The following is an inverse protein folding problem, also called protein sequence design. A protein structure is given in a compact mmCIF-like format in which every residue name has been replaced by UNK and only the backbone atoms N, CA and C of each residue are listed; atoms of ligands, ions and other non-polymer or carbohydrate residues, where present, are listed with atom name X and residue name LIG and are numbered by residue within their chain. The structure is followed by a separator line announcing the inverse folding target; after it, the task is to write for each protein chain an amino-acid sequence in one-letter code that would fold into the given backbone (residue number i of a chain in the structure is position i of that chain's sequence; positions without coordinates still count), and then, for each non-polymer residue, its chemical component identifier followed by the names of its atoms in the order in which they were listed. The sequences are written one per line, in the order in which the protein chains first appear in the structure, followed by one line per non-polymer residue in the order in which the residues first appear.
data_IF_507262856469
#
_entry.id   IF_507262856469
#
_cell.length_a   1.000
_cell.length_b   1.000
_cell.length_c   1.000
_cell.angle_alpha   90.00
_cell.angle_beta   90.00
_cell.angle_gamma   90.00
#
_symmetry.space_group_name_H-M   'P 1'
#
loop_
_entity.id
_entity.type
_entity.pdbx_description
1 polymer ?
#
# COMPACT_ATOMS: atom_id res chain seq x y z
N UNK A 1 -4.82 0.18 -13.21
CA UNK A 1 -5.26 -0.73 -14.69
C UNK A 1 -5.77 0.15 -15.87
N UNK A 2 -7.03 1.05 -15.98
CA UNK A 2 -7.18 2.19 -16.84
C UNK A 2 -6.60 2.86 -17.21
N UNK A 3 -6.50 3.91 -16.50
CA UNK A 3 -5.91 4.73 -16.75
C UNK A 3 -4.29 4.76 -17.28
N UNK A 4 -3.56 3.38 -16.59
CA UNK A 4 -2.34 3.09 -17.23
C UNK A 4 -2.29 1.99 -18.08
N UNK A 5 -3.36 1.92 -18.98
CA UNK A 5 -3.57 0.74 -19.74
C UNK A 5 -2.01 1.01 -21.14
N UNK A 6 -2.37 2.49 -21.61
CA UNK A 6 -1.15 2.57 -22.69
C UNK A 6 0.02 2.43 -22.31
N UNK A 7 0.81 2.81 -20.85
CA UNK A 7 2.08 2.55 -20.44
C UNK A 7 2.46 1.20 -20.18
N UNK A 8 1.17 0.20 -19.85
CA UNK A 8 1.25 -1.08 -19.37
C UNK A 8 1.46 -1.61 -20.68
N UNK A 9 0.82 -1.41 -21.38
CA UNK A 9 0.85 -2.30 -23.23
C UNK A 9 2.70 -1.93 -23.59
N UNK A 10 2.76 -1.11 -23.72
CA UNK A 10 4.33 -0.57 -23.64
C UNK A 10 5.40 -1.14 -23.09
N UNK A 11 4.89 -1.39 -21.52
CA UNK A 11 6.30 -2.08 -20.57
C UNK A 11 6.22 -3.92 -20.90
N UNK A 12 7.02 -4.19 -21.10
CA UNK A 12 7.41 -5.86 -20.93
C UNK A 12 7.20 -6.36 -20.35
N UNK A 13 7.16 -6.02 -18.69
CA UNK A 13 6.73 -6.98 -17.84
C UNK A 13 5.30 -6.71 -17.58
N UNK A 14 4.62 -5.83 -17.99
CA UNK A 14 3.12 -6.01 -17.63
C UNK A 14 2.16 -6.19 -19.16
N UNK A 15 2.85 -6.21 -20.46
CA UNK A 15 2.12 -5.78 -21.78
C UNK A 15 1.22 -7.55 -21.73
N UNK A 16 2.26 -8.59 -21.71
CA UNK A 16 1.84 -10.04 -21.57
C UNK A 16 0.29 -10.06 -20.21
N UNK A 17 1.02 -9.81 -19.21
CA UNK A 17 0.23 -10.42 -18.22
C UNK A 17 -0.56 -9.59 -17.60
N UNK A 18 -1.18 -8.38 -18.06
CA UNK A 18 -2.25 -7.72 -17.35
C UNK A 18 -3.17 -7.58 -18.81
N UNK A 19 -4.13 -7.81 -17.99
CA UNK A 19 -5.58 -8.52 -18.15
C UNK A 19 -6.54 -7.21 -19.60
N UNK A 20 -5.74 -6.36 -19.12
CA UNK A 20 -5.98 -4.76 -20.20
C UNK A 20 -5.28 -4.88 -21.52
N UNK A 21 -3.83 -4.77 -20.79
CA UNK A 21 -2.65 -4.33 -22.23
C UNK A 21 -3.13 -5.41 -23.06
N UNK A 22 -2.99 -7.17 -22.28
CA UNK A 22 -3.33 -8.45 -23.41
C UNK A 22 -4.48 -8.81 -23.77
N UNK A 23 -5.63 -7.95 -23.37
CA UNK A 23 -7.14 -7.73 -24.25
C UNK A 23 -8.11 -8.90 -23.10
N UNK A 24 -7.57 -9.16 -22.52
CA UNK A 24 -8.33 -9.99 -21.61
C UNK A 24 -9.55 -9.90 -21.31
N UNK A 25 -9.67 -8.23 -20.98
CA UNK A 25 -10.53 -7.41 -20.56
C UNK A 25 -10.81 -6.36 -21.13
N UNK A 26 -11.61 -5.84 -21.87
CA UNK A 26 -12.29 -4.39 -22.51
C UNK A 26 -11.90 -3.06 -21.37
N UNK A 27 -10.74 -2.52 -21.88
CA UNK A 27 -11.46 -1.11 -21.28
C UNK A 27 -12.44 -0.48 -20.99
N UNK A 28 -13.62 -0.50 -21.70
CA UNK A 28 -14.88 -0.14 -21.20
C UNK A 28 -15.58 -0.31 -20.13
N UNK A 29 -14.78 -1.92 -20.13
CA UNK A 29 -15.70 -2.98 -19.12
C UNK A 29 -14.91 -2.33 -17.58
N UNK A 30 -13.69 -2.72 -17.75
CA UNK A 30 -13.40 -1.93 -16.32
C UNK A 30 -13.30 -0.39 -16.33
N UNK A 31 -14.05 0.50 -16.48
CA UNK A 31 -14.25 1.83 -16.85
C UNK A 31 -15.54 1.72 -15.97
N UNK A 32 -16.51 0.87 -16.55
CA UNK A 32 -18.08 0.46 -16.35
C UNK A 32 -17.81 0.26 -15.04
N UNK A 33 -17.12 -1.02 -14.54
CA UNK A 33 -16.70 -1.79 -12.96
C UNK A 33 -16.84 -0.62 -12.29
N UNK A 34 -15.53 0.25 -12.63
CA UNK A 34 -15.07 1.19 -11.46
C UNK A 34 -15.73 2.37 -10.88
N UNK A 35 -16.76 2.67 -12.40
CA UNK A 35 -17.89 3.77 -11.83
C UNK A 35 -19.24 3.18 -11.11
N UNK A 36 -19.35 1.73 -11.42
CA UNK A 36 -20.39 1.11 -10.44
C UNK A 36 -19.99 0.67 -8.91
N UNK A 37 -18.88 0.61 -8.94
CA UNK A 37 -18.23 0.41 -7.30
C UNK A 37 -17.92 1.38 -6.58
N UNK A 38 -17.44 2.12 -7.45
CA UNK A 38 -17.60 3.92 -6.65
C UNK A 38 -19.05 4.58 -6.15
N UNK A 39 -20.12 3.86 -6.67
CA UNK A 39 -21.28 4.42 -6.60
C UNK A 39 -21.93 3.20 -5.28
N UNK A 40 -21.47 2.09 -5.48
CA UNK A 40 -21.44 1.09 -4.44
C UNK A 40 -21.02 1.45 -3.10
N UNK A 41 -19.39 1.77 -3.22
CA UNK A 41 -18.71 2.11 -2.03
C UNK A 41 -19.56 3.20 -1.56
N UNK A 42 -19.95 4.75 -2.31
CA UNK A 42 -20.47 5.96 -1.58
C UNK A 42 -21.89 5.48 -1.21
N UNK A 43 -23.25 4.54 -1.72
CA UNK A 43 -24.02 4.45 -1.27
C UNK A 43 -23.77 3.24 0.25
N UNK A 44 -23.03 2.48 0.24
CA UNK A 44 -22.72 1.59 1.14
C UNK A 44 -22.15 2.53 2.35
N UNK A 45 -21.17 3.66 2.11
CA UNK A 45 -20.64 4.55 3.55
C UNK A 45 -21.97 5.37 3.88
N UNK A 46 -22.84 5.67 2.90
CA UNK A 46 -24.11 6.49 3.13
C UNK A 46 -24.87 5.51 4.35
N UNK A 47 -25.01 4.31 4.20
CA UNK A 47 -25.46 3.43 4.81
C UNK A 47 -24.70 2.73 6.18
N UNK A 48 -23.51 3.47 6.59
CA UNK A 48 -23.11 2.95 7.80
C UNK A 48 -23.43 3.97 8.46
N UNK A 49 -22.72 5.42 8.30
CA UNK A 49 -23.04 7.03 9.45
C UNK A 49 -23.00 7.40 8.27
N UNK A 50 -22.62 8.87 8.89
CA UNK A 50 -22.58 10.32 8.48
C UNK A 50 -21.36 10.68 8.06
N UNK A 51 -20.18 10.25 8.92
CA UNK A 51 -18.87 10.87 8.59
C UNK A 51 -18.55 9.58 7.71
N UNK A 52 -18.55 8.33 7.68
CA UNK A 52 -18.00 7.55 6.28
C UNK A 52 -18.57 8.40 5.20
N UNK A 53 -20.03 8.62 5.06
CA UNK A 53 -20.70 9.60 3.99
C UNK A 53 -19.45 10.39 3.06
N UNK A 54 -19.77 11.94 4.26
CA UNK A 54 -19.39 12.90 3.70
C UNK A 54 -17.76 12.51 3.55
N UNK A 55 -16.69 11.56 3.86
CA UNK A 55 -15.39 11.07 3.56
C UNK A 55 -15.73 10.55 2.43
N UNK A 56 -16.51 9.67 2.10
CA UNK A 56 -16.39 8.99 0.77
C UNK A 56 -15.87 9.43 -0.50
N UNK A 57 -16.18 10.56 -1.10
CA UNK A 57 -15.84 11.51 -1.81
C UNK A 57 -14.12 11.31 -1.77
N UNK A 58 -13.53 12.29 -0.72
CA UNK A 58 -12.15 12.55 -0.15
C UNK A 58 -11.22 11.09 -0.38
N UNK A 59 -11.64 9.56 0.17
CA UNK A 59 -11.70 8.46 -0.08
C UNK A 59 -11.37 8.15 -1.65
N UNK A 60 -12.13 7.84 -2.44
CA UNK A 60 -12.27 7.51 -4.05
C UNK A 60 -11.82 9.35 -4.63
N UNK A 61 -11.41 10.16 -4.11
CA UNK A 61 -10.52 10.83 -4.82
C UNK A 61 -8.64 10.61 -4.43
N UNK A 62 -8.68 10.24 -3.20
CA UNK A 62 -7.14 9.65 -3.25
C UNK A 62 -6.69 8.09 -3.98
N UNK A 63 -7.56 7.39 -3.96
CA UNK A 63 -7.88 5.71 -4.37
C UNK A 63 -7.97 6.10 -5.79
N UNK A 64 -8.86 6.49 -6.42
CA UNK A 64 -8.37 7.16 -7.66
C UNK A 64 -7.29 7.90 -8.58
N UNK A 65 -7.09 8.76 -7.57
CA UNK A 65 -6.09 9.58 -7.91
C UNK A 65 -4.71 9.23 -8.11
N UNK A 66 -3.93 8.25 -7.60
CA UNK A 66 -2.89 7.92 -7.31
C UNK A 66 -2.41 7.45 -8.51
N UNK A 67 -3.73 6.66 -9.33
CA UNK A 67 -3.22 6.01 -10.60
C UNK A 67 -2.78 6.79 -11.72
N UNK A 68 -2.73 8.36 -11.35
CA UNK A 68 -2.20 9.69 -12.45
C UNK A 68 -0.66 10.03 -11.71
N UNK A 69 -0.59 10.02 -10.47
CA UNK A 69 0.48 10.41 -9.83
C UNK A 69 1.99 10.56 -10.58
N UNK A 70 2.01 9.31 -11.06
CA UNK A 70 2.99 9.05 -11.91
C UNK A 70 3.68 10.05 -13.02
N UNK A 71 2.92 10.69 -13.64
CA UNK A 71 2.96 11.72 -14.68
C UNK A 71 3.07 12.51 -14.25
N UNK A 72 3.25 13.04 -13.05
CA UNK A 72 4.29 14.36 -12.64
C UNK A 72 4.67 14.36 -11.42
N UNK A 73 4.87 13.39 -10.71
CA UNK A 73 5.41 13.34 -9.12
C UNK A 73 6.11 12.15 -8.94
N UNK A 74 7.47 12.39 -8.85
CA UNK A 74 8.33 10.76 -8.06
C UNK A 74 7.43 10.52 -6.10
N UNK A 75 6.84 11.07 -5.86
CA UNK A 75 6.05 10.85 -4.19
C UNK A 75 5.13 9.87 -5.01
N UNK A 76 4.77 9.35 -6.09
CA UNK A 76 3.82 8.66 -6.21
C UNK A 76 3.56 7.22 -5.26
N UNK A 77 4.61 6.65 -5.39
CA UNK A 77 4.81 5.68 -3.94
C UNK A 77 4.08 5.99 -2.54
N UNK A 78 4.29 7.38 -1.92
CA UNK A 78 3.62 7.88 -0.84
C UNK A 78 2.08 7.92 -1.25
N UNK A 79 1.82 8.53 -2.85
CA UNK A 79 0.57 8.62 -2.87
C UNK A 79 -0.43 7.70 -2.50
N UNK A 80 0.42 6.22 -3.70
CA UNK A 80 -0.41 4.80 -2.83
C UNK A 80 -0.27 4.41 -1.67
N UNK A 81 0.34 4.74 -1.20
CA UNK A 81 0.61 4.31 0.57
C UNK A 81 -0.31 4.96 1.01
N UNK A 82 -0.53 6.40 0.89
CA UNK A 82 -1.64 7.14 1.47
C UNK A 82 -3.01 6.65 1.16
N UNK A 83 -3.11 6.18 -0.49
CA UNK A 83 -4.44 5.28 -0.43
C UNK A 83 -4.94 4.35 0.41
N UNK A 84 -4.04 3.27 0.85
CA UNK A 84 -3.93 2.22 1.46
C UNK A 84 -3.96 2.40 3.03
N UNK A 85 -3.17 3.57 3.39
CA UNK A 85 -3.94 4.04 4.84
C UNK A 85 -4.90 4.76 5.08
N UNK A 86 -5.75 4.51 4.23
CA UNK A 86 -7.50 5.41 4.57
C UNK A 86 -8.48 4.31 4.90
N UNK A 87 -7.52 2.69 4.89
CA UNK A 87 -8.51 1.58 5.53
C UNK A 87 -8.60 1.86 7.37
N UNK A 88 -7.39 1.38 8.01
CA UNK A 88 -7.51 1.46 9.36
C UNK A 88 -8.31 2.37 9.94
N UNK A 89 -8.40 3.56 9.14
CA UNK A 89 -8.95 4.90 9.97
C UNK A 89 -10.63 4.49 9.33
N UNK A 90 -10.77 4.77 8.12
CA UNK A 90 -12.37 4.27 7.66
C UNK A 90 -12.44 2.97 8.19
N UNK A 91 -12.50 1.66 8.87
CA UNK A 91 -12.78 0.64 9.22
C UNK A 91 -12.80 1.13 10.76
N UNK A 92 -12.22 1.69 11.50
CA UNK A 92 -12.35 2.56 12.65
C UNK A 92 -13.90 3.48 12.62
N UNK A 93 -14.21 4.02 12.45
CA UNK A 93 -15.35 4.90 11.34
C UNK A 93 -16.11 4.32 11.14
N UNK A 94 -16.03 3.32 10.78
CA UNK A 94 -17.55 2.66 10.47
C UNK A 94 -18.17 2.11 11.53
N UNK A 95 -17.07 1.37 12.66
CA UNK A 95 -17.62 0.91 13.75
C UNK A 95 -18.30 1.94 14.62
N UNK A 96 -17.53 2.96 15.17
CA UNK A 96 -17.43 3.89 16.03
C UNK A 96 -18.22 4.67 15.88
N UNK A 97 -18.17 5.60 14.45
CA UNK A 97 -18.26 7.10 14.31
C UNK A 97 -17.98 8.10 14.83
N UNK A 98 -16.63 7.36 15.47
CA UNK A 98 -15.57 8.68 16.00
C UNK A 98 -14.11 8.92 15.82
N UNK A 99 -13.46 9.56 15.50
CA UNK A 99 -12.20 10.01 15.29
C UNK A 99 -11.49 9.54 16.75
N UNK A 100 -10.35 8.56 16.77
CA UNK A 100 -9.21 8.51 17.34
C UNK A 100 -7.89 8.67 17.05
N UNK A 101 -6.83 8.53 18.00
CA UNK A 101 -5.61 8.50 17.91
C UNK A 101 -4.96 7.13 16.91
N UNK A 102 -5.67 5.86 17.48
CA UNK A 102 -5.06 5.04 17.38
C UNK A 102 -5.27 4.55 16.07
N UNK A 103 -6.64 4.65 15.21
CA UNK A 103 -6.53 4.56 13.80
C UNK A 103 -5.64 5.08 13.05
N UNK A 104 -5.08 6.28 13.61
CA UNK A 104 -4.28 7.50 12.87
C UNK A 104 -3.15 6.88 12.93
N UNK A 105 -2.43 6.11 14.10
CA UNK A 105 -1.23 5.93 14.00
C UNK A 105 -1.12 4.33 13.29
N UNK A 106 -2.06 3.33 13.38
CA UNK A 106 -1.75 2.63 12.65
C UNK A 106 -2.29 2.65 10.99
N UNK A 107 -2.83 4.09 10.52
CA UNK A 107 -2.83 4.35 9.38
C UNK A 107 -1.60 4.92 9.08
N UNK A 108 -0.65 5.86 9.47
CA UNK A 108 0.60 6.12 9.54
C UNK A 108 1.77 4.74 9.26
N UNK A 109 1.61 3.75 9.71
CA UNK A 109 2.55 2.32 9.69
C UNK A 109 1.89 2.04 8.31
N UNK A 110 0.79 1.52 7.83
CA UNK A 110 0.69 1.04 6.40
C UNK A 110 0.82 2.49 5.37
N UNK A 111 0.90 3.79 5.65
CA UNK A 111 1.67 4.29 4.87
C UNK A 111 3.33 4.05 4.47
N UNK A 112 3.95 4.08 5.56
CA UNK A 112 4.84 4.45 5.44
C UNK A 112 5.51 2.73 5.36
N UNK A 113 4.50 1.71 5.48
CA UNK A 113 5.14 -0.03 4.76
C UNK A 113 4.39 -0.17 3.60
N UNK A 114 3.47 0.37 3.08
CA UNK A 114 3.41 0.35 1.68
C UNK A 114 4.42 1.10 0.60
N UNK A 115 4.67 2.68 1.26
CA UNK A 115 5.20 3.15 0.12
C UNK A 115 6.86 2.86 -0.27
N UNK A 116 7.37 2.16 1.30
CA UNK A 116 8.45 1.49 1.41
C UNK A 116 8.66 0.28 0.43
N UNK A 117 7.88 -0.84 0.69
CA UNK A 117 8.02 -1.65 -0.10
C UNK A 117 7.40 -1.46 -1.66
N UNK A 118 6.23 -0.66 -2.29
CA UNK A 118 6.12 -0.29 -3.53
C UNK A 118 7.17 0.46 -4.06
N UNK A 119 8.44 0.94 -3.41
CA UNK A 119 9.58 1.74 -3.87
C UNK A 119 10.52 0.51 -3.88
N UNK A 120 11.09 -0.59 -3.53
CA UNK A 120 11.46 -1.90 -4.03
C UNK A 120 10.95 -2.75 -4.83
N UNK A 121 9.16 -2.50 -5.40
CA UNK A 121 8.75 -3.22 -6.71
C UNK A 121 9.11 -2.43 -7.49
N UNK A 122 8.84 -0.99 -7.49
CA UNK A 122 9.29 -0.44 -8.81
C UNK A 122 10.71 -0.17 -9.10
N UNK A 123 11.50 -0.92 -8.16
CA UNK A 123 12.83 -1.06 -9.02
C UNK A 123 12.91 -1.99 -10.66
N UNK A 124 12.03 -2.82 -10.75
CA UNK A 124 12.14 -3.55 -11.54
C UNK A 124 11.47 -2.55 -12.92
N UNK A 125 10.65 -1.35 -12.66
CA UNK A 125 10.50 -0.72 -13.60
C UNK A 125 10.99 0.50 -13.82
N UNK A 126 12.45 1.04 -13.66
CA UNK A 126 13.20 2.27 -13.41
C UNK A 126 13.52 2.30 -14.78
N UNK A 127 14.03 1.57 -15.86
CA UNK A 127 14.91 1.72 -16.83
C UNK A 127 13.68 2.10 -18.18
N UNK A 128 12.46 1.81 -17.62
CA UNK A 128 11.05 1.75 -18.31
C UNK A 128 10.41 3.03 -18.13
N UNK A 129 10.32 3.69 -17.09
CA UNK A 129 9.70 4.65 -16.26
C UNK A 129 10.78 5.44 -16.60
N UNK A 130 12.24 5.81 -16.78
CA UNK A 130 12.87 6.97 -17.08
C UNK A 130 12.89 7.02 -18.78
N UNK A 131 12.60 6.31 -19.27
CA UNK A 131 12.47 6.16 -20.65
C UNK A 131 10.94 7.00 -21.14
N UNK A 132 9.85 6.33 -20.71
CA UNK A 132 8.83 7.05 -20.79
C UNK A 132 8.72 8.26 -20.17
N UNK A 133 9.83 9.00 -19.40
CA UNK A 133 9.30 10.02 -18.58
C UNK A 133 8.12 9.63 -17.42
N UNK A 134 8.48 9.16 -16.99
CA UNK A 134 7.39 8.84 -15.89
C UNK A 134 8.46 9.53 -14.64
N UNK A 135 7.97 9.60 -13.67
CA UNK A 135 8.19 10.00 -12.19
C UNK A 135 7.86 8.54 -11.32
N UNK A 136 8.95 8.45 -10.81
CA UNK A 136 9.12 7.35 -9.83
C UNK A 136 10.51 7.29 -8.60
N UNK A 137 10.56 7.42 -7.37
CA UNK A 137 11.38 7.49 -6.49
C UNK A 137 12.72 6.68 -7.31
N UNK A 138 12.79 5.39 -7.80
CA UNK A 138 14.04 5.00 -8.35
C UNK A 138 14.38 5.92 -9.40
N UNK A 139 13.57 6.43 -10.58
CA UNK A 139 14.04 7.02 -11.14
C UNK A 139 15.02 8.37 -10.83
N UNK A 140 14.23 8.99 -10.21
CA UNK A 140 14.74 9.76 -8.90
C UNK A 140 16.02 9.78 -8.42
N UNK A 141 15.94 9.16 -7.47
CA UNK A 141 17.07 8.56 -6.49
C UNK A 141 17.91 7.55 -6.98
N UNK A 142 17.96 6.72 -7.99
CA UNK A 142 18.52 5.32 -8.44
C UNK A 142 17.98 4.71 -7.29
N UNK A 143 18.54 3.20 -7.95
CA UNK A 143 18.61 1.43 -7.15
C UNK A 143 18.73 1.86 -5.84
N UNK A 144 20.02 2.48 -5.64
CA UNK A 144 20.81 2.25 -4.08
C UNK A 144 19.77 3.29 -3.07
N UNK A 145 19.50 4.31 -3.48
CA UNK A 145 19.01 5.40 -2.67
C UNK A 145 17.92 5.44 -2.19
N UNK A 146 16.90 4.91 -3.52
CA UNK A 146 15.52 3.83 -3.44
C UNK A 146 15.32 3.16 -2.27
N UNK A 147 16.66 2.49 -2.54
CA UNK A 147 16.58 0.76 -0.99
C UNK A 147 16.70 2.01 -0.24
N UNK A 148 17.81 2.74 0.09
CA UNK A 148 17.56 3.38 1.50
C UNK A 148 16.73 4.19 1.77
N UNK A 149 15.31 4.79 1.03
CA UNK A 149 14.41 5.77 1.18
C UNK A 149 13.22 4.25 2.10
N UNK A 150 13.33 3.31 1.13
CA UNK A 150 12.38 2.25 1.99
C UNK A 150 12.86 1.84 3.17
N UNK A 151 14.28 1.67 3.26
CA UNK A 151 14.67 0.87 4.53
C UNK A 151 13.90 2.33 5.76
N UNK A 152 14.08 3.72 5.78
CA UNK A 152 14.12 4.33 6.70
C UNK A 152 12.49 4.34 6.78
N UNK A 153 11.60 4.38 5.19
CA UNK A 153 10.23 4.51 5.81
C UNK A 153 9.98 2.75 6.46
N UNK A 154 10.10 1.73 6.61
CA UNK A 154 9.85 0.88 6.90
C UNK A 154 10.77 0.64 8.63
N UNK A 155 11.31 1.32 8.98
CA UNK A 155 12.12 1.33 9.96
C UNK A 155 10.99 2.53 11.00
N UNK A 156 10.50 3.89 10.16
CA UNK A 156 9.32 4.41 10.65
C UNK A 156 8.27 3.91 10.88
N UNK A 157 7.88 2.73 10.06
CA UNK A 157 6.88 2.10 10.25
C UNK A 157 6.85 0.73 11.87
N UNK A 158 8.09 0.16 11.75
CA UNK A 158 8.27 -0.20 12.52
C UNK A 158 8.48 0.54 14.39
N UNK A 159 8.88 1.62 14.35
CA UNK A 159 8.57 2.32 15.10
C UNK A 159 7.62 2.94 16.02
N UNK A 160 6.85 3.18 14.99
CA UNK A 160 5.22 3.47 15.26
C UNK A 160 4.75 2.58 16.11
N UNK A 161 4.82 1.49 15.00
CA UNK A 161 4.02 0.04 15.32
C UNK A 161 4.43 -0.33 16.91
N UNK A 162 5.56 -0.16 17.48
CA UNK A 162 6.43 -0.27 18.77
C UNK A 162 5.62 0.38 19.36
N UNK A 163 5.17 2.05 19.37
CA UNK A 163 4.37 2.85 19.98
C UNK A 163 3.09 2.64 20.74
N UNK A 164 2.48 2.39 19.19
CA UNK A 164 1.24 1.68 19.14
C UNK A 164 1.20 0.44 20.35
N UNK A 165 2.04 -0.54 20.56
CA UNK A 165 2.04 -1.41 21.15
C UNK A 165 2.04 -1.03 23.25
N UNK A 166 2.93 -0.42 22.73
CA UNK A 166 3.27 0.66 24.35
C UNK A 166 1.91 1.43 24.82
N UNK A 167 1.72 2.05 23.89
CA UNK A 167 0.04 2.86 24.17
C UNK A 167 -0.88 2.26 24.81
N UNK A 168 -1.77 1.42 24.18
CA UNK A 168 -2.55 0.18 24.29
C UNK A 168 -2.13 -1.22 25.65
N UNK A 169 -0.81 -0.59 26.02
CA UNK A 169 -0.42 -1.93 27.14
C UNK A 169 -0.63 -3.29 26.79
N UNK A 170 -0.32 -3.30 24.91
CA UNK A 170 -0.28 -4.74 24.83
C UNK A 170 0.57 -5.85 25.31
N UNK A 171 0.03 -7.12 25.26
CA UNK A 171 0.36 -8.08 26.00
C UNK A 171 1.07 -8.69 25.17
N UNK A 172 1.80 -10.17 25.62
CA UNK A 172 2.66 -10.39 24.53
C UNK A 172 2.38 -11.29 23.19
N UNK A 173 1.07 -11.43 23.04
CA UNK A 173 0.56 -12.12 21.82
C UNK A 173 0.75 -10.52 20.64
N UNK A 174 0.35 -9.18 21.11
CA UNK A 174 1.01 -8.18 20.40
C UNK A 174 2.37 -8.24 20.34
N UNK A 175 3.32 -8.51 20.78
CA UNK A 175 4.94 -8.82 20.61
C UNK A 175 5.22 -9.62 19.94
N UNK A 176 4.64 -10.95 19.67
CA UNK A 176 5.04 -11.38 18.85
C UNK A 176 4.67 -11.53 17.75
N UNK A 177 3.52 -11.01 17.54
CA UNK A 177 3.25 -10.16 15.80
C UNK A 177 3.82 -9.27 15.49
N UNK A 178 4.35 -8.08 16.16
CA UNK A 178 5.35 -7.40 16.13
C UNK A 178 6.73 -7.81 15.83
N UNK A 179 6.93 -9.02 16.26
CA UNK A 179 8.71 -9.09 16.37
C UNK A 179 8.33 -10.19 14.71
N UNK A 180 7.75 -10.72 14.75
CA UNK A 180 7.41 -11.26 13.16
C UNK A 180 7.17 -10.38 12.41
N UNK A 181 6.61 -9.71 12.33
CA UNK A 181 6.52 -8.67 10.82
C UNK A 181 7.58 -7.69 10.73
N UNK A 182 8.39 -7.12 11.80
CA UNK A 182 9.71 -6.27 11.92
C UNK A 182 10.45 -7.16 11.32
N UNK A 183 10.85 -9.13 11.65
CA UNK A 183 11.71 -9.31 11.12
C UNK A 183 11.18 -9.52 9.73
N UNK A 184 10.46 -9.63 9.06
CA UNK A 184 9.66 -10.27 7.72
C UNK A 184 10.21 -8.78 7.09
N UNK A 185 9.74 -7.78 7.45
CA UNK A 185 10.17 -6.50 6.72
C UNK A 185 11.56 -5.79 6.43
N UNK A 186 12.30 -6.58 7.97
CA UNK A 186 13.89 -6.67 7.69
C UNK A 186 14.63 -7.67 6.55
N UNK A 187 13.79 -8.79 6.68
CA UNK A 187 13.96 -9.89 5.35
C UNK A 187 14.04 -9.59 4.26
N UNK A 188 13.05 -8.60 3.65
CA UNK A 188 12.61 -8.26 2.24
C UNK A 188 13.69 -6.91 1.94
N UNK A 189 14.48 -6.52 2.88
CA UNK A 189 15.56 -5.70 2.47
C UNK A 189 17.28 -6.76 2.58
N UNK A 190 17.28 -7.72 2.55
CA UNK A 190 18.02 -8.62 2.70
C UNK A 190 17.98 -9.34 1.24
N UNK A 191 16.98 -9.83 0.58
CA UNK A 191 16.58 -10.38 -0.50
C UNK A 191 16.92 -9.51 -1.73
N UNK A 192 16.31 -8.37 -1.24
CA UNK A 192 16.53 -7.54 -3.01
C UNK A 192 17.60 -7.07 -2.70
N UNK A 193 18.52 -7.27 -3.42
CA UNK A 193 19.86 -6.29 -3.79
C UNK A 193 19.61 -5.32 -5.16
N UNK A 194 20.41 -4.47 -5.19
CA UNK A 194 20.49 -3.30 -6.45
C UNK A 194 20.55 -3.87 -7.74
N UNK A 195 21.53 -4.84 -7.74
CA UNK A 195 21.97 -5.52 -8.97
C UNK A 195 21.60 -7.07 -9.53
N UNK A 196 20.27 -7.59 -8.28
CA UNK A 196 19.80 -8.75 -8.42
C UNK A 196 18.20 -8.33 -8.04
N UNK A 197 17.49 -8.11 -8.78
CA UNK A 197 16.14 -7.88 -8.72
C UNK A 197 14.98 -8.90 -8.60
N UNK A 198 15.63 -10.62 -8.82
CA UNK A 198 15.10 -11.57 -9.41
C UNK A 198 14.20 -12.19 -8.38
N UNK A 199 14.24 -11.22 -7.17
CA UNK A 199 13.68 -11.57 -5.67
C UNK A 199 12.76 -10.81 -5.11
N UNK A 200 12.37 -10.00 -6.25
CA UNK A 200 11.42 -9.15 -5.77
C UNK A 200 9.94 -9.52 -5.85
N UNK A 201 9.63 -10.35 -7.02
CA UNK A 201 8.01 -10.45 -6.58
C UNK A 201 8.01 -11.30 -5.18
N UNK A 202 8.88 -12.64 -4.83
CA UNK A 202 9.18 -13.05 -3.59
C UNK A 202 8.88 -11.85 -2.18
N UNK A 203 9.99 -11.03 -2.26
CA UNK A 203 10.05 -10.51 -1.62
C UNK A 203 8.59 -9.63 -1.46
N UNK A 204 7.84 -8.81 -2.26
CA UNK A 204 6.54 -8.12 -2.55
C UNK A 204 5.48 -9.22 -2.14
N UNK A 205 5.13 -10.06 -2.32
CA UNK A 205 3.93 -11.02 -2.72
C UNK A 205 3.80 -11.89 -1.24
N UNK A 206 4.77 -12.35 -0.80
CA UNK A 206 4.63 -13.96 -0.05
C UNK A 206 5.13 -12.57 0.90
N UNK A 207 6.61 -12.03 1.68
CA UNK A 207 6.69 -11.90 2.63
C UNK A 207 5.83 -10.64 3.14
N UNK A 208 5.10 -9.81 2.52
CA UNK A 208 4.22 -8.43 2.90
C UNK A 208 3.14 -9.47 3.22
N UNK A 209 2.76 -10.45 2.35
CA UNK A 209 0.84 -10.54 2.73
C UNK A 209 1.50 -11.47 3.54
N UNK A 210 2.02 -12.63 4.09
CA UNK A 210 2.21 -13.55 5.35
C UNK A 210 2.49 -12.21 6.30
N UNK A 211 3.29 -11.64 6.60
CA UNK A 211 3.63 -10.65 7.70
C UNK A 211 2.18 -9.50 8.14
N UNK A 212 1.50 -9.35 7.13
CA UNK A 212 0.11 -8.68 7.45
C UNK A 212 -0.96 -9.42 8.03
N UNK A 213 -1.18 -10.63 7.42
CA UNK A 213 -2.17 -11.79 8.18
C UNK A 213 -1.60 -12.39 9.72
N UNK A 214 -0.63 -12.79 9.46
CA UNK A 214 0.43 -13.15 10.76
C UNK A 214 0.18 -12.15 11.48
N UNK A 215 0.50 -10.77 11.16
CA UNK A 215 0.25 -9.67 12.44
C UNK A 215 -1.06 -9.49 12.84
N UNK A 216 -2.36 -9.65 12.22
CA UNK A 216 -3.62 -9.34 12.24
C UNK A 216 -4.11 -10.24 13.32
N UNK A 217 -3.29 -11.73 12.83
CA UNK A 217 -4.36 -12.87 13.44
C UNK A 217 -3.28 -12.70 15.18
N UNK A 218 -2.30 -12.40 15.52
CA UNK A 218 -1.68 -12.17 16.91
C UNK A 218 -2.12 -11.08 17.71
N UNK A 219 -2.96 -9.86 16.97
CA UNK A 219 -3.47 -8.56 17.42
C UNK A 219 -4.78 -8.94 17.79
N UNK A 220 -5.27 -9.32 16.97
CA UNK A 220 -6.98 -10.50 17.17
C UNK A 220 -6.68 -11.08 18.53
N UNK A 221 -5.52 -12.08 18.66
CA UNK A 221 -5.62 -12.85 19.90
C UNK A 221 -5.46 -12.18 21.15
N UNK A 222 -4.48 -11.12 20.92
CA UNK A 222 -4.46 -10.55 22.13
C UNK A 222 -5.82 -9.79 22.80
N UNK A 223 -6.19 -9.06 21.75
CA UNK A 223 -8.04 -8.30 22.41
C UNK A 223 -8.92 -9.25 22.54
N UNK A 224 -9.06 -10.99 22.18
CA UNK A 224 -10.01 -11.77 22.75
C UNK A 224 -9.21 -12.84 24.09
N UNK A 225 -8.00 -12.18 23.89
CA UNK A 225 -6.99 -13.05 25.40
C UNK A 225 -6.90 -11.87 26.40
N UNK A 226 -7.08 -11.01 26.50
CA UNK A 226 -7.18 -9.55 27.69
C UNK A 226 -8.40 -9.32 28.12
#
# INVERSE_FOLDING_TARGET
RYIDRDIDTANPRTSEIREIPNGSIKANSAFVFVIINSLLFITTTFLINPICFYLSPIALLVVLGYSYTKRFTSLCHLVLGLGLSLSPIGAYLAVTGEFDVIPVLFSLVVLFWVSGFDIIYSLQDEEFDREQKLHSIPVLLGKKNALNLSKVLHFLAIIILSQIGNYEDFGKFYWIGFCVFSALLIYQHTLVKKDALSKVNLAFFTTNGIASVIFGIFVTLELLIK
#
